data_IF_741957169608
#
_entry.id   IF_741957169608
#
_cell.length_a   1.000
_cell.length_b   1.000
_cell.length_c   1.000
_cell.angle_alpha   90.00
_cell.angle_beta   90.00
_cell.angle_gamma   90.00
#
_symmetry.space_group_name_H-M   'P 1'
#
loop_
_entity.id
_entity.type
_entity.pdbx_description
1 polymer ?
#
# COMPACT_ATOMS: atom_id res chain seq x y z
N UNK A 1 -7.18 67.02 57.66
CA UNK A 1 -7.48 65.34 57.43
C UNK A 1 -7.67 64.96 55.96
N UNK A 2 -8.65 66.12 55.50
CA UNK A 2 -9.02 65.77 53.89
C UNK A 2 -7.73 65.49 52.87
N UNK A 3 -6.56 65.97 53.24
CA UNK A 3 -5.61 65.73 52.10
C UNK A 3 -4.49 64.90 51.95
N UNK A 4 -4.85 64.27 53.27
CA UNK A 4 -3.49 63.15 53.47
C UNK A 4 -4.46 61.62 52.70
N UNK A 5 -6.22 60.93 52.84
CA UNK A 5 -6.65 60.50 52.48
C UNK A 5 -6.77 60.71 50.58
N UNK A 6 -7.16 61.56 50.53
CA UNK A 6 -6.50 61.86 49.24
C UNK A 6 -5.31 61.76 48.40
N UNK A 7 -4.24 61.76 49.13
CA UNK A 7 -2.72 61.52 48.11
C UNK A 7 -2.74 60.13 48.60
N UNK A 8 -3.60 59.43 49.66
CA UNK A 8 -3.42 57.99 50.01
C UNK A 8 -3.96 57.07 48.44
N UNK A 9 -5.61 57.82 48.51
CA UNK A 9 -6.02 57.00 47.62
C UNK A 9 -5.53 56.94 46.24
N UNK A 10 -4.87 58.26 46.11
CA UNK A 10 -4.39 58.56 44.72
C UNK A 10 -3.06 57.40 44.08
N UNK A 11 -1.99 57.22 45.23
CA UNK A 11 -1.45 56.65 44.97
C UNK A 11 -1.78 55.14 45.28
N UNK A 12 -2.92 54.26 46.05
CA UNK A 12 -3.03 53.46 45.57
C UNK A 12 -3.78 52.93 44.23
N UNK A 13 -4.37 54.09 43.32
CA UNK A 13 -5.40 54.02 42.12
C UNK A 13 -3.76 54.02 41.12
N UNK A 14 -2.98 54.51 41.36
CA UNK A 14 -1.72 54.77 40.45
C UNK A 14 -0.84 53.06 40.39
N UNK A 15 -0.63 52.29 41.82
CA UNK A 15 -0.24 51.24 42.10
C UNK A 15 -1.31 50.12 41.45
N UNK A 16 -2.31 50.23 41.73
CA UNK A 16 -3.66 49.20 40.90
C UNK A 16 -3.85 49.44 38.91
N UNK A 17 -3.13 50.63 38.64
CA UNK A 17 -3.33 50.86 37.22
C UNK A 17 -1.82 50.29 36.64
N UNK A 18 -1.02 50.67 37.47
CA UNK A 18 0.28 49.68 37.55
C UNK A 18 0.57 48.54 37.57
N UNK A 19 0.03 47.74 38.44
CA UNK A 19 0.09 46.10 38.34
C UNK A 19 -1.19 45.72 37.37
N UNK A 20 -2.43 46.39 36.88
CA UNK A 20 -2.96 46.30 35.68
C UNK A 20 -2.50 45.90 34.41
N UNK A 21 -1.58 47.21 34.30
CA UNK A 21 -0.66 47.29 32.51
C UNK A 21 -0.12 46.27 32.95
N UNK A 22 0.87 45.89 34.23
CA UNK A 22 1.95 44.63 33.67
C UNK A 22 1.12 43.51 33.67
N UNK A 23 0.21 43.19 34.05
CA UNK A 23 -1.15 41.97 33.74
C UNK A 23 -1.17 42.02 32.71
N UNK A 24 -1.48 42.82 31.99
CA UNK A 24 -2.46 42.78 30.43
C UNK A 24 -1.03 42.51 29.48
N UNK A 25 0.52 43.54 29.60
CA UNK A 25 1.60 42.98 28.91
C UNK A 25 1.85 41.09 28.98
N UNK A 26 1.83 41.16 30.24
CA UNK A 26 2.47 39.58 30.43
C UNK A 26 1.03 38.50 30.41
N UNK A 27 0.17 38.93 29.87
CA UNK A 27 -1.54 38.67 28.90
C UNK A 27 -1.06 38.61 27.19
N UNK A 28 -0.72 39.56 26.68
CA UNK A 28 -0.22 39.88 25.30
C UNK A 28 1.09 39.03 25.27
N UNK A 29 2.08 38.78 25.97
CA UNK A 29 3.32 38.09 25.81
C UNK A 29 2.61 36.72 25.62
N UNK A 30 2.11 35.85 26.38
CA UNK A 30 1.40 34.77 26.41
C UNK A 30 0.60 34.62 25.45
N UNK A 31 -0.21 35.27 24.68
CA UNK A 31 -1.17 35.55 23.54
C UNK A 31 0.05 35.49 22.45
N UNK A 32 1.22 35.99 22.07
CA UNK A 32 2.20 36.02 21.57
C UNK A 32 2.72 34.74 21.09
N UNK A 33 3.45 34.02 21.74
CA UNK A 33 3.89 33.28 22.28
C UNK A 33 2.41 31.64 21.98
N UNK A 34 1.53 31.91 22.44
CA UNK A 34 0.70 30.76 21.99
C UNK A 34 0.08 31.06 20.60
N UNK A 35 0.50 31.74 19.91
CA UNK A 35 0.10 32.75 18.40
C UNK A 35 1.10 32.09 17.57
N UNK A 36 2.50 32.22 17.86
CA UNK A 36 3.86 31.46 17.80
C UNK A 36 3.52 29.74 17.67
N UNK A 37 3.69 29.35 18.96
CA UNK A 37 2.78 27.86 19.29
C UNK A 37 2.07 27.23 18.10
N UNK A 38 0.77 27.97 17.85
CA UNK A 38 -0.03 27.23 16.50
C UNK A 38 0.53 27.56 15.40
N UNK A 39 1.39 28.32 15.23
CA UNK A 39 1.41 28.73 13.48
C UNK A 39 2.51 27.34 14.09
N UNK A 40 3.62 26.70 14.44
CA UNK A 40 4.50 25.67 14.10
C UNK A 40 3.60 24.20 14.23
N UNK A 41 3.00 24.13 14.91
CA UNK A 41 1.70 23.54 15.17
C UNK A 41 1.22 23.36 13.29
N UNK A 42 0.45 24.68 13.15
CA UNK A 42 -0.04 24.40 11.75
C UNK A 42 1.32 23.69 10.67
N UNK A 43 2.34 24.38 10.19
CA UNK A 43 3.87 24.41 9.74
C UNK A 43 3.76 22.38 9.71
N UNK A 44 3.69 21.92 11.04
CA UNK A 44 4.29 20.40 11.05
C UNK A 44 2.69 19.98 10.49
N UNK A 45 1.56 19.95 11.11
CA UNK A 45 0.69 19.43 10.49
C UNK A 45 0.00 19.28 8.65
N UNK A 46 0.62 20.69 8.21
CA UNK A 46 1.39 20.68 6.70
C UNK A 46 1.77 19.85 6.11
N UNK A 47 3.11 20.02 6.64
CA UNK A 47 4.20 18.96 6.40
C UNK A 47 3.84 17.66 6.43
N UNK A 48 3.33 17.29 7.74
CA UNK A 48 2.57 15.87 7.76
C UNK A 48 1.98 15.17 6.29
N UNK A 49 0.20 16.38 6.27
CA UNK A 49 -0.56 15.79 5.19
C UNK A 49 0.25 15.95 3.65
N UNK A 50 1.14 16.87 3.70
CA UNK A 50 2.22 16.37 2.36
C UNK A 50 3.10 15.14 2.22
N UNK A 51 3.84 14.82 3.16
CA UNK A 51 4.22 13.45 3.38
C UNK A 51 2.96 12.18 3.20
N UNK A 52 1.60 12.52 4.12
CA UNK A 52 0.75 11.06 3.77
C UNK A 52 0.46 11.46 2.01
N UNK A 53 0.06 12.70 1.87
CA UNK A 53 -0.24 12.90 0.17
C UNK A 53 1.13 11.93 -0.72
N UNK A 54 2.35 12.28 -0.42
CA UNK A 54 3.70 11.57 -1.51
C UNK A 54 3.40 10.24 -1.22
N UNK A 55 3.03 9.53 0.32
CA UNK A 55 2.92 8.23 0.67
C UNK A 55 1.87 7.11 -0.14
N UNK A 56 0.58 8.06 -0.07
CA UNK A 56 -0.69 7.71 -0.58
C UNK A 56 -0.41 7.65 -2.47
N UNK A 57 0.25 8.58 -2.83
CA UNK A 57 0.14 8.37 -4.45
C UNK A 57 1.78 7.13 -4.90
N UNK A 58 2.59 7.05 -3.62
CA UNK A 58 3.81 5.90 -4.27
C UNK A 58 3.09 4.85 -3.83
N UNK A 59 1.74 4.83 -2.77
CA UNK A 59 1.17 3.11 -2.51
C UNK A 59 0.52 2.82 -3.81
N UNK A 60 -0.60 3.77 -4.51
CA UNK A 60 -1.09 4.30 -5.67
C UNK A 60 0.02 3.66 -6.73
N UNK A 61 1.27 3.88 -7.06
CA UNK A 61 1.82 3.44 -7.90
C UNK A 61 2.29 1.95 -8.03
N UNK A 62 2.84 1.51 -6.75
CA UNK A 62 3.08 0.63 -6.57
C UNK A 62 2.11 -0.07 -6.71
N UNK A 63 0.54 -0.06 -6.10
CA UNK A 63 -0.30 -1.07 -6.79
C UNK A 63 -0.62 -1.37 -8.40
N UNK A 64 -0.77 0.05 -9.42
CA UNK A 64 -0.52 -0.63 -10.83
C UNK A 64 0.70 -1.60 -11.12
N UNK A 65 1.93 -1.48 -10.46
CA UNK A 65 2.64 -1.94 -11.26
C UNK A 65 2.63 -3.63 -10.73
N UNK A 66 1.73 -4.06 -9.52
CA UNK A 66 2.12 -5.20 -9.38
C UNK A 66 0.19 -5.72 -10.11
N UNK A 67 -0.74 -4.58 -10.19
CA UNK A 67 -1.65 -5.36 -11.04
C UNK A 67 -1.17 -5.53 -12.71
N UNK A 68 -0.15 -4.50 -13.24
CA UNK A 68 0.57 -4.96 -14.81
C UNK A 68 1.36 -6.10 -14.38
N UNK A 69 2.29 -6.47 -13.63
CA UNK A 69 2.91 -7.85 -13.38
C UNK A 69 1.87 -8.84 -13.12
N UNK A 70 1.16 -8.87 -12.22
CA UNK A 70 0.10 -10.10 -12.47
C UNK A 70 -0.81 -10.26 -13.76
N UNK A 71 -1.46 -8.95 -14.58
CA UNK A 71 -1.80 -9.53 -16.23
C UNK A 71 -0.82 -10.58 -16.78
N UNK A 72 0.46 -9.45 -16.80
CA UNK A 72 1.51 -10.54 -17.34
C UNK A 72 1.63 -11.90 -16.96
N UNK A 73 2.09 -12.38 -15.64
CA UNK A 73 2.04 -13.47 -14.91
C UNK A 73 0.71 -14.72 -15.47
N UNK A 74 -0.09 -13.83 -15.72
CA UNK A 74 -1.40 -14.29 -16.01
C UNK A 74 -1.87 -14.94 -17.87
N UNK A 75 -1.35 -14.04 -18.75
CA UNK A 75 -0.91 -14.34 -20.28
C UNK A 75 0.23 -15.10 -19.84
N UNK A 76 1.68 -15.01 -19.39
CA UNK A 76 2.26 -16.20 -19.35
C UNK A 76 2.06 -17.51 -18.85
N UNK A 77 0.62 -17.95 -17.78
CA UNK A 77 0.09 -18.72 -17.43
C UNK A 77 -0.60 -19.82 -18.33
N UNK A 78 -1.49 -19.10 -19.24
CA UNK A 78 -2.08 -19.28 -20.50
C UNK A 78 -1.51 -19.51 -21.62
N UNK A 79 -0.10 -18.91 -21.74
CA UNK A 79 0.49 -19.45 -22.93
C UNK A 79 1.02 -21.02 -22.26
N UNK A 80 1.61 -20.91 -21.25
CA UNK A 80 1.82 -22.35 -20.44
C UNK A 80 1.22 -23.37 -20.48
N UNK A 81 0.05 -22.81 -20.51
CA UNK A 81 -1.34 -23.60 -20.34
C UNK A 81 -1.54 -24.49 -22.05
N UNK A 82 -1.23 -23.80 -22.51
CA UNK A 82 -1.55 -24.12 -23.89
C UNK A 82 -0.59 -24.57 -24.85
N UNK A 83 0.58 -24.68 -24.31
CA UNK A 83 1.92 -25.52 -24.86
C UNK A 83 1.57 -26.89 -23.67
N UNK A 84 1.39 -26.77 -22.41
CA UNK A 84 1.18 -28.45 -21.62
C UNK A 84 0.16 -28.86 -22.82
N UNK A 85 -1.11 -28.44 -22.87
CA UNK A 85 -1.97 -29.07 -24.03
C UNK A 85 -1.87 -29.68 -25.14
N UNK A 86 -0.82 -28.86 -25.61
CA UNK A 86 -0.27 -29.22 -26.69
C UNK A 86 0.73 -30.32 -26.99
N UNK A 87 1.59 -30.34 -25.75
CA UNK A 87 2.29 -31.74 -25.46
C UNK A 87 1.72 -33.05 -25.43
N UNK A 88 1.10 -32.61 -24.19
CA UNK A 88 -0.33 -33.75 -23.94
C UNK A 88 -0.79 -34.65 -25.04
N UNK A 89 -1.58 -33.82 -26.44
CA UNK A 89 -1.79 -34.31 -27.41
C UNK A 89 -1.09 -35.12 -28.12
N UNK A 90 0.31 -34.40 -28.33
CA UNK A 90 1.39 -34.87 -29.07
C UNK A 90 1.97 -36.39 -28.04
N UNK A 91 1.94 -36.44 -27.23
CA UNK A 91 2.40 -37.51 -26.01
C UNK A 91 1.04 -38.13 -26.14
N UNK A 92 -0.09 -38.06 -26.27
CA UNK A 92 -1.04 -39.03 -27.10
C UNK A 92 -0.89 -39.67 -27.86
N UNK A 93 -0.82 -38.98 -29.34
CA UNK A 93 -0.80 -39.35 -30.47
C UNK A 93 0.93 -40.47 -30.83
N UNK A 94 2.13 -40.11 -30.27
CA UNK A 94 2.59 -40.68 -30.01
C UNK A 94 2.59 -42.32 -28.98
N UNK A 95 1.71 -41.97 -28.04
CA UNK A 95 1.46 -43.64 -27.34
C UNK A 95 0.69 -44.36 -28.55
N UNK A 96 -0.02 -43.91 -28.94
CA UNK A 96 -1.30 -44.42 -30.41
C UNK A 96 -0.13 -45.09 -31.00
N UNK A 97 1.02 -44.38 -31.81
CA UNK A 97 2.00 -44.89 -32.60
C UNK A 97 2.82 -45.94 -32.38
N UNK A 98 3.01 -45.53 -31.10
CA UNK A 98 3.86 -46.88 -30.33
C UNK A 98 3.37 -48.63 -30.53
N UNK A 99 2.06 -47.97 -29.48
CA UNK A 99 1.08 -49.17 -29.16
C UNK A 99 1.13 -49.93 -31.18
N UNK A 100 0.53 -49.29 -31.88
CA UNK A 100 0.46 -50.12 -32.92
C UNK A 100 1.54 -50.56 -33.79
N UNK A 101 2.69 -50.00 -33.74
CA UNK A 101 3.85 -50.55 -34.03
C UNK A 101 4.67 -51.61 -33.23
N UNK A 102 4.19 -52.05 -32.03
CA UNK A 102 4.37 -52.90 -31.24
C UNK A 102 5.38 -52.43 -30.42
N UNK A 103 5.71 -51.90 -30.14
CA UNK A 103 6.31 -50.68 -29.13
C UNK A 103 7.33 -52.11 -28.21
N UNK A 104 8.58 -51.25 -27.81
CA UNK A 104 9.75 -52.04 -27.17
C UNK A 104 9.33 -50.83 -25.69
N UNK A 105 9.47 -51.99 -24.63
CA UNK A 105 8.86 -51.31 -23.55
C UNK A 105 9.64 -50.12 -23.13
N UNK A 106 10.74 -49.95 -23.26
CA UNK A 106 11.67 -48.59 -23.40
C UNK A 106 10.88 -47.45 -23.87
N UNK A 107 9.80 -47.63 -25.05
CA UNK A 107 9.45 -46.52 -25.48
C UNK A 107 8.11 -46.36 -24.96
N UNK A 108 7.41 -47.29 -24.65
CA UNK A 108 6.08 -47.06 -23.45
C UNK A 108 6.39 -46.29 -22.35
N UNK A 109 7.34 -47.05 -22.09
CA UNK A 109 8.06 -46.22 -20.81
C UNK A 109 8.26 -44.65 -20.22
N UNK A 110 8.99 -44.45 -21.73
CA UNK A 110 9.05 -43.36 -22.18
C UNK A 110 8.10 -42.35 -22.42
N UNK A 111 6.89 -42.52 -22.98
CA UNK A 111 5.93 -42.28 -23.39
C UNK A 111 4.69 -42.17 -22.15
N UNK A 112 4.38 -43.11 -21.23
CA UNK A 112 4.56 -43.08 -19.90
C UNK A 112 4.71 -41.49 -19.08
N UNK A 113 5.97 -41.59 -19.19
CA UNK A 113 7.11 -40.53 -18.35
C UNK A 113 6.74 -39.21 -18.75
N UNK A 114 6.74 -39.11 -20.12
CA UNK A 114 6.53 -38.17 -20.81
C UNK A 114 4.73 -37.57 -20.41
N UNK A 115 4.05 -38.34 -20.33
CA UNK A 115 2.48 -37.85 -20.11
C UNK A 115 2.62 -37.76 -18.43
N UNK A 116 2.50 -38.51 -17.48
CA UNK A 116 2.85 -38.29 -15.73
C UNK A 116 4.02 -36.25 -15.67
N UNK A 117 4.78 -35.89 -16.82
CA UNK A 117 5.48 -34.80 -16.71
C UNK A 117 4.33 -33.84 -17.50
N UNK A 118 3.46 -33.94 -18.48
CA UNK A 118 2.43 -33.03 -18.81
C UNK A 118 1.36 -32.90 -17.46
N UNK A 119 1.21 -34.00 -17.37
CA UNK A 119 -0.23 -33.81 -15.78
C UNK A 119 0.43 -32.38 -14.72
N UNK A 120 1.68 -32.97 -14.32
CA UNK A 120 2.28 -32.46 -13.34
C UNK A 120 2.55 -30.64 -13.62
N UNK A 121 3.33 -30.65 -15.12
CA UNK A 121 3.42 -29.24 -15.28
C UNK A 121 1.75 -28.75 -15.77
N UNK A 122 0.54 -29.35 -16.25
CA UNK A 122 -0.71 -28.48 -16.26
C UNK A 122 -0.75 -28.24 -14.53
N UNK A 123 -0.95 -29.18 -13.68
CA UNK A 123 -1.19 -28.82 -12.35
C UNK A 123 -0.47 -28.03 -11.68
N UNK A 124 0.78 -27.97 -12.06
CA UNK A 124 2.00 -26.61 -11.72
C UNK A 124 1.29 -24.91 -12.17
N UNK A 125 0.89 -25.24 -13.34
CA UNK A 125 0.16 -24.45 -14.29
C UNK A 125 -1.23 -23.53 -13.60
N UNK A 126 -2.23 -24.62 -13.48
CA UNK A 126 -3.39 -24.57 -12.61
C UNK A 126 -3.03 -23.64 -11.24
N UNK A 127 -2.40 -24.50 -10.63
CA UNK A 127 -1.53 -23.53 -9.28
C UNK A 127 -1.11 -21.84 -9.38
N UNK A 128 -0.30 -21.55 -10.34
CA UNK A 128 0.49 -20.44 -10.50
C UNK A 128 -1.20 -19.33 -11.29
N UNK A 129 -2.02 -20.14 -11.84
CA UNK A 129 -3.69 -19.66 -12.17
C UNK A 129 -3.99 -18.87 -10.63
N UNK A 130 -4.47 -20.03 -9.74
CA UNK A 130 -5.03 -19.53 -8.55
C UNK A 130 -4.39 -18.60 -7.95
N UNK A 131 -2.60 -18.45 -7.72
CA UNK A 131 -1.92 -17.64 -7.39
C UNK A 131 -2.02 -16.53 -7.84
N UNK A 132 -2.36 -16.18 -9.00
CA UNK A 132 -2.12 -14.77 -9.74
C UNK A 132 -3.23 -13.81 -9.65
N UNK A 133 -4.65 -15.48 -9.31
CA UNK A 133 -6.03 -14.37 -9.24
C UNK A 133 -6.12 -14.52 -7.54
N UNK A 134 -5.34 -14.66 -6.76
CA UNK A 134 -5.06 -14.12 -5.42
C UNK A 134 -4.62 -13.44 -4.76
N UNK A 135 -3.45 -12.98 -5.77
CA UNK A 135 -2.43 -11.78 -5.82
C UNK A 135 -3.19 -10.30 -6.42
N UNK A 136 -4.11 -10.56 -7.57
CA UNK A 136 -4.86 -9.58 -8.28
C UNK A 136 -6.33 -9.11 -7.28
N UNK A 137 -6.98 -10.50 -6.68
CA UNK A 137 -7.76 -9.66 -5.73
C UNK A 137 -7.21 -8.83 -4.35
N UNK A 138 -6.08 -9.39 -4.10
CA UNK A 138 -4.97 -8.49 -2.84
C UNK A 138 -4.66 -7.08 -3.39
N UNK A 139 -4.16 -6.95 -4.37
CA UNK A 139 -4.12 -5.67 -5.06
C UNK A 139 -5.39 -4.95 -5.47
N UNK A 140 -7.12 -5.62 -5.90
CA UNK A 140 -7.75 -4.65 -5.94
C UNK A 140 -7.97 -4.12 -4.54
N UNK A 141 -7.80 -5.52 -3.29
CA UNK A 141 -8.56 -4.77 -2.44
C UNK A 141 -7.63 -3.74 -1.58
N UNK A 142 -6.23 -3.88 -1.61
CA UNK A 142 -5.45 -2.55 -1.20
C UNK A 142 -6.17 -1.10 -2.35
N UNK A 143 -6.00 -0.82 -3.48
CA UNK A 143 -6.34 -0.24 -4.27
C UNK A 143 -7.72 0.30 -3.72
N UNK A 144 -8.71 -0.30 -3.61
CA UNK A 144 -10.08 -0.09 -2.76
C UNK A 144 -9.57 0.54 -1.32
N UNK A 145 -9.13 0.25 -0.41
CA UNK A 145 -8.60 0.72 0.76
C UNK A 145 -8.01 1.98 0.60
N UNK A 146 -7.10 2.37 0.23
CA UNK A 146 -6.21 3.93 -0.20
C UNK A 146 -7.39 4.98 -1.46
N UNK A 147 -8.34 4.42 -1.83
CA UNK A 147 -8.79 5.57 -2.68
C UNK A 147 -10.75 5.88 -1.50
N UNK A 148 -10.95 5.29 -0.46
CA UNK A 148 -11.21 6.23 0.97
C UNK A 148 -10.87 6.79 1.80
#
# INVERSE_FOLDING_TARGET
MVSSEGTESQGAGTESLGAGTESLGAGTDSLGAGTETLGAGTETLGAGTETLGAGTWSLGEGTESIGEGTESIGEGTWSLGAGTWSLGAGTWSLGEETESLGGTGSLDAGTESLGAGTESLGAGTESLGAGTESLGAGTESLGAGTGS
#
